data_IF_696414788203
#
_entry.id   IF_696414788203
#
_cell.length_a   1.000
_cell.length_b   1.000
_cell.length_c   1.000
_cell.angle_alpha   90.00
_cell.angle_beta   90.00
_cell.angle_gamma   90.00
#
_symmetry.space_group_name_H-M   'P 1'
#
loop_
_entity.id
_entity.type
_entity.pdbx_description
1 polymer ?
#
# COMPACT_ATOMS: atom_id res chain seq x y z
N UNK A 1 -9.67 -6.21 -7.01
CA UNK A 1 -8.66 -5.22 -7.11
C UNK A 1 -8.00 -5.89 -5.99
N UNK A 2 -6.42 -6.09 -6.27
CA UNK A 2 -5.94 -6.38 -5.21
C UNK A 2 -5.78 -5.12 -4.51
N UNK A 3 -6.03 -4.17 -4.75
CA UNK A 3 -6.21 -2.64 -3.57
C UNK A 3 -6.63 -2.96 -2.43
N UNK A 4 -8.23 -3.71 -2.96
CA UNK A 4 -9.08 -4.27 -1.99
C UNK A 4 -8.76 -5.43 -0.75
N UNK A 5 -8.01 -6.47 -1.20
CA UNK A 5 -7.55 -7.32 -0.72
C UNK A 5 -6.19 -6.64 0.11
N UNK A 6 -5.73 -5.82 -0.64
CA UNK A 6 -4.38 -5.07 0.35
C UNK A 6 -5.64 -4.90 1.79
N UNK A 7 -6.41 -4.25 1.83
CA UNK A 7 -6.92 -3.57 2.81
C UNK A 7 -7.55 -4.26 4.27
N UNK A 8 -7.74 -5.55 3.59
CA UNK A 8 -8.25 -6.96 4.78
C UNK A 8 -6.80 -7.38 5.14
N UNK A 9 -6.27 -7.68 4.82
CA UNK A 9 -5.01 -7.93 5.53
C UNK A 9 -4.60 -6.56 6.45
N UNK A 10 -4.12 -5.72 5.80
CA UNK A 10 -4.25 -4.37 6.71
C UNK A 10 -4.73 -4.19 8.07
N UNK A 11 -6.29 -4.19 7.77
CA UNK A 11 -7.55 -4.98 8.43
C UNK A 11 -6.67 -5.92 9.77
N UNK A 12 -6.15 -6.89 9.41
CA UNK A 12 -5.94 -7.72 10.45
C UNK A 12 -4.11 -8.02 10.97
N UNK A 13 -3.77 -6.16 10.52
CA UNK A 13 -2.63 -6.50 10.89
C UNK A 13 -1.44 -7.40 10.19
N UNK A 14 -1.68 -7.99 9.21
CA UNK A 14 -0.99 -8.88 8.54
C UNK A 14 -0.30 -8.18 7.57
N UNK A 15 1.15 -7.33 7.93
CA UNK A 15 1.70 -6.43 6.67
C UNK A 15 2.27 -7.64 5.71
N UNK A 16 3.25 -8.66 6.10
CA UNK A 16 3.66 -9.26 4.67
C UNK A 16 2.41 -9.36 3.93
N UNK A 17 1.00 -10.28 3.97
CA UNK A 17 0.49 -10.11 2.90
C UNK A 17 -0.25 -9.00 2.61
N UNK A 18 -0.66 -7.57 3.27
CA UNK A 18 -0.83 -6.59 2.98
C UNK A 18 0.65 -5.90 1.79
N UNK A 19 2.02 -6.17 2.03
CA UNK A 19 2.59 -5.34 1.11
C UNK A 19 2.70 -6.49 -0.08
N UNK A 20 2.15 -7.53 -0.12
CA UNK A 20 2.08 -8.90 -1.09
C UNK A 20 0.95 -8.11 -2.29
N UNK A 21 -0.15 -7.80 -1.56
CA UNK A 21 -1.06 -7.63 -2.43
C UNK A 21 -0.98 -5.55 -2.79
N UNK A 22 -0.55 -4.82 -1.97
CA UNK A 22 0.04 -3.55 -2.72
C UNK A 22 0.91 -3.45 -3.99
N UNK A 23 1.84 -4.61 -3.94
CA UNK A 23 2.69 -4.44 -5.07
C UNK A 23 1.78 -5.06 -6.13
N UNK A 24 1.21 -6.11 -5.87
CA UNK A 24 0.41 -6.85 -6.91
C UNK A 24 -0.46 -5.84 -7.70
N UNK A 25 -1.25 -4.79 -6.84
CA UNK A 25 -2.03 -3.90 -7.39
C UNK A 25 -1.14 -2.58 -7.87
N UNK A 26 0.20 -1.95 -7.75
CA UNK A 26 1.44 -1.44 -8.24
C UNK A 26 1.45 -1.96 -9.71
N UNK A 27 1.80 -3.21 -9.70
CA UNK A 27 2.15 -3.55 -11.34
C UNK A 27 1.24 -3.91 -12.02
N UNK A 28 -0.52 -3.91 -11.52
CA UNK A 28 -1.17 -3.38 -12.33
C UNK A 28 -1.84 -2.24 -12.63
N UNK A 29 -0.93 -1.50 -12.34
CA UNK A 29 -1.29 0.25 -12.42
C UNK A 29 -2.88 0.52 -11.90
N UNK A 30 -2.95 0.14 -10.59
CA UNK A 30 -4.47 0.68 -10.08
C UNK A 30 -4.53 1.78 -9.28
N UNK A 31 -5.68 2.92 -10.12
CA UNK A 31 -5.27 4.19 -9.82
C UNK A 31 -5.77 4.03 -7.87
N UNK A 32 -6.36 3.38 -7.76
CA UNK A 32 -6.62 4.06 -6.15
C UNK A 32 -5.12 3.84 -5.44
N UNK A 33 -3.98 3.58 -5.44
CA UNK A 33 -2.93 3.47 -5.10
C UNK A 33 -2.83 4.96 -4.94
N UNK A 34 -2.81 5.89 -5.34
CA UNK A 34 -2.77 7.44 -5.21
C UNK A 34 -3.19 8.08 -3.87
N UNK A 35 -3.98 7.10 -3.60
CA UNK A 35 -4.90 7.38 -1.89
C UNK A 35 -3.54 6.94 -0.61
N UNK A 36 -2.72 5.75 -1.70
CA UNK A 36 -1.54 5.26 -0.18
C UNK A 36 -1.01 6.38 1.11
N UNK A 37 -0.69 7.66 0.47
CA UNK A 37 -0.30 9.05 1.26
C UNK A 37 -1.38 9.31 2.49
N UNK A 38 -2.24 9.56 1.73
CA UNK A 38 -3.27 10.24 2.57
C UNK A 38 -4.58 9.04 3.54
N UNK A 39 -4.95 8.12 2.97
CA UNK A 39 -5.17 7.02 3.59
C UNK A 39 -4.94 6.84 5.53
N UNK A 40 -6.40 6.98 6.85
CA UNK A 40 -5.97 6.50 7.65
C UNK A 40 -5.75 5.33 7.66
N UNK A 41 -6.22 4.15 6.70
CA UNK A 41 -6.36 3.09 6.68
C UNK A 41 -4.63 2.36 6.28
N UNK A 42 -3.65 2.96 6.17
CA UNK A 42 -2.80 2.77 5.88
C UNK A 42 -1.34 3.23 7.12
N UNK A 43 -1.51 3.60 7.88
CA UNK A 43 -1.20 3.94 9.45
C UNK A 43 -0.31 3.40 10.03
N UNK A 44 -1.00 1.86 9.72
CA UNK A 44 0.00 0.87 10.08
C UNK A 44 1.40 0.04 9.50
N UNK A 45 1.24 0.72 8.35
CA UNK A 45 2.46 0.52 7.29
C UNK A 45 3.13 1.83 7.56
N UNK A 46 2.92 3.18 7.57
CA UNK A 46 3.74 4.34 7.15
C UNK A 46 5.20 3.95 8.20
N UNK A 47 5.22 3.50 9.31
CA UNK A 47 7.04 3.18 9.72
C UNK A 47 7.85 2.13 9.18
N UNK A 48 7.10 1.25 8.31
CA UNK A 48 7.45 0.04 7.84
C UNK A 48 8.19 0.76 6.18
N UNK A 49 9.90 0.61 6.11
CA UNK A 49 10.66 1.04 4.67
C UNK A 49 10.03 0.63 3.62
N UNK A 50 9.26 -0.16 3.62
CA UNK A 50 8.28 -0.97 2.14
C UNK A 50 7.34 0.08 1.40
N UNK A 51 6.89 0.72 2.71
CA UNK A 51 5.61 1.78 2.62
C UNK A 51 6.20 2.97 1.99
N UNK A 52 8.03 3.93 2.41
CA UNK A 52 8.35 4.58 1.57
C UNK A 52 8.79 3.88 0.38
N UNK A 53 9.34 2.84 -0.08
CA UNK A 53 9.61 2.71 -0.96
C UNK A 53 8.68 2.18 -2.34
N UNK A 54 7.60 2.15 -1.96
CA UNK A 54 6.53 1.70 -2.65
C UNK A 54 5.95 3.08 -3.19
N UNK A 55 5.93 4.04 -1.96
CA UNK A 55 5.47 5.90 -2.70
C UNK A 55 6.25 6.35 -2.82
N UNK A 56 7.81 6.04 -3.17
CA UNK A 56 8.77 6.70 -3.98
C UNK A 56 8.84 6.18 -5.51
N UNK A 57 8.76 4.79 -5.58
CA UNK A 57 8.33 4.37 -6.98
C UNK A 57 7.20 4.39 -8.06
N UNK A 58 6.06 5.00 -6.94
CA UNK A 58 4.96 5.74 -7.46
C UNK A 58 5.20 7.26 -7.59
N UNK A 59 6.32 7.78 -7.17
CA UNK A 59 6.23 9.13 -7.33
C UNK A 59 5.34 10.18 -5.82
N UNK A 60 5.14 9.77 -5.34
CA UNK A 60 4.65 9.96 -4.13
C UNK A 60 4.95 11.31 -2.82
N UNK A 61 6.34 10.58 -2.69
CA UNK A 61 7.25 11.52 -2.42
C UNK A 61 8.29 12.40 -2.64
N UNK A 62 7.65 13.99 -2.18
CA UNK A 62 8.98 14.75 -2.87
C UNK A 62 10.25 14.27 -2.48
#
# INVERSE_FOLDING_TARGET
SPYHVALVYIGLGDKENAFEWLEKAYVERRSYLVFLKEGPRFDTLRDDPRFTDLLRRMNLLE
#
